data_IF_674969726724
#
_entry.id   IF_674969726724
#
_cell.length_a   1.000
_cell.length_b   1.000
_cell.length_c   1.000
_cell.angle_alpha   90.00
_cell.angle_beta   90.00
_cell.angle_gamma   90.00
#
_symmetry.space_group_name_H-M   'P 1'
#
loop_
_entity.id
_entity.type
_entity.pdbx_description
1 polymer ?
#
# COMPACT_ATOMS: atom_id res chain seq x y z
N UNK A 1 -6.37 -10.44 -14.13
CA UNK A 1 -6.66 -10.32 -12.80
C UNK A 1 -8.09 -9.54 -12.01
N UNK A 2 -8.81 -10.27 -11.72
CA UNK A 2 -9.54 -9.67 -10.84
C UNK A 2 -9.17 -8.64 -9.39
N UNK A 3 -9.72 -7.17 -9.13
CA UNK A 3 -9.30 -6.74 -8.11
C UNK A 3 -9.78 -7.49 -6.80
N UNK A 4 -10.32 -8.45 -6.57
CA UNK A 4 -10.35 -9.41 -5.82
C UNK A 4 -8.76 -10.30 -5.64
N UNK A 5 -8.12 -10.90 -6.60
CA UNK A 5 -7.36 -11.65 -6.47
C UNK A 5 -5.52 -10.72 -6.08
N UNK A 6 -6.00 -9.10 -6.68
CA UNK A 6 -4.87 -8.28 -6.30
C UNK A 6 -5.03 -7.17 -5.20
N UNK A 7 -5.76 -6.84 -4.79
CA UNK A 7 -6.13 -5.80 -3.89
C UNK A 7 -6.15 -6.34 -2.13
N UNK A 8 -6.47 -7.73 -2.03
CA UNK A 8 -5.44 -8.03 -0.94
C UNK A 8 -4.26 -7.66 -0.91
N UNK A 9 -3.42 -8.85 -1.56
CA UNK A 9 -2.07 -8.35 -1.00
C UNK A 9 -1.61 -7.08 -1.24
N UNK A 10 -2.33 -6.36 -2.23
CA UNK A 10 -1.67 -4.95 -1.87
C UNK A 10 -2.43 -3.79 -0.38
N UNK A 11 -3.40 -3.89 -0.22
CA UNK A 11 -4.04 -3.61 1.45
C UNK A 11 -3.32 -4.06 2.35
N UNK A 12 -2.71 -5.35 2.22
CA UNK A 12 -1.84 -6.66 3.28
C UNK A 12 -0.53 -5.51 3.30
N UNK A 13 0.25 -5.36 2.35
CA UNK A 13 1.16 -4.66 2.34
C UNK A 13 1.37 -3.29 3.24
N UNK A 14 0.12 -2.49 2.78
CA UNK A 14 -0.06 -1.39 3.41
C UNK A 14 0.31 -1.36 4.30
N UNK A 15 -1.31 -2.55 5.33
CA UNK A 15 -1.13 -1.96 6.74
C UNK A 15 -0.08 -3.01 7.56
N UNK A 16 0.91 -4.15 7.15
CA UNK A 16 2.14 -4.46 7.27
C UNK A 16 2.96 -3.77 7.83
N UNK A 17 3.35 -2.67 6.28
CA UNK A 17 4.17 -1.68 6.71
C UNK A 17 3.73 -0.48 8.10
N UNK A 18 2.60 -0.29 8.09
CA UNK A 18 1.92 0.45 9.04
C UNK A 18 2.61 -0.20 10.51
N UNK A 19 2.05 -1.64 10.63
CA UNK A 19 2.23 -2.40 11.75
C UNK A 19 3.32 -2.56 12.09
N UNK A 20 4.57 -2.84 11.31
CA UNK A 20 5.89 -3.28 11.65
C UNK A 20 6.99 -2.25 11.56
N UNK A 21 6.83 -0.51 11.34
CA UNK A 21 7.59 0.55 11.38
C UNK A 21 8.06 0.98 12.66
N UNK A 22 8.95 0.85 12.78
CA UNK A 22 8.97 1.38 14.87
C UNK A 22 8.96 2.45 14.64
N UNK A 23 8.76 3.01 16.02
CA UNK A 23 7.92 4.04 16.08
C UNK A 23 8.93 5.26 16.20
N UNK A 24 10.13 5.00 16.39
CA UNK A 24 11.49 5.50 16.26
C UNK A 24 11.82 5.84 15.05
N UNK A 25 11.67 4.73 14.45
CA UNK A 25 12.10 5.44 12.69
C UNK A 25 10.77 6.11 11.79
N UNK A 26 9.79 6.33 12.45
CA UNK A 26 8.89 7.10 11.58
C UNK A 26 9.21 8.04 11.18
N UNK A 27 9.44 9.02 12.10
CA UNK A 27 10.34 10.53 10.92
C UNK A 27 11.18 10.16 9.62
N UNK A 28 11.67 8.91 9.90
CA UNK A 28 12.65 9.16 8.60
C UNK A 28 11.90 8.03 7.24
N UNK A 29 11.23 7.71 7.55
CA UNK A 29 10.37 6.44 6.56
C UNK A 29 9.20 6.97 6.27
N UNK A 30 8.59 7.85 6.86
CA UNK A 30 7.00 8.18 6.66
C UNK A 30 7.03 9.14 5.06
N UNK A 31 7.71 10.12 4.71
CA UNK A 31 7.88 10.75 3.46
C UNK A 31 7.75 10.14 2.47
N UNK A 32 9.31 9.01 2.38
CA UNK A 32 9.33 7.87 1.12
C UNK A 32 8.42 7.03 1.22
N UNK A 33 8.19 6.71 1.96
CA UNK A 33 7.00 5.30 2.11
C UNK A 33 5.54 5.57 1.18
N UNK A 34 5.17 6.79 1.69
CA UNK A 34 3.94 7.47 1.50
C UNK A 34 3.77 8.18 -0.05
N UNK A 35 5.22 8.26 -0.01
CA UNK A 35 5.91 8.68 -1.87
C UNK A 35 5.68 7.49 -2.55
N UNK A 36 6.10 6.25 -2.04
CA UNK A 36 5.90 4.94 -2.58
C UNK A 36 4.46 4.20 -2.50
N UNK A 37 3.53 4.56 -1.65
CA UNK A 37 2.17 4.00 -1.84
C UNK A 37 2.01 4.78 -2.41
N UNK A 38 1.77 5.84 -2.94
CA UNK A 38 1.19 6.89 -3.51
C UNK A 38 1.58 6.11 -4.84
N UNK A 39 2.76 5.95 -5.16
CA UNK A 39 3.06 5.48 -6.65
C UNK A 39 2.17 4.14 -6.86
N UNK A 40 2.35 3.24 -5.86
CA UNK A 40 1.73 2.09 -6.26
C UNK A 40 0.24 2.35 -6.54
N UNK A 41 -0.41 3.06 -5.91
CA UNK A 41 -1.64 3.30 -6.05
C UNK A 41 -2.07 3.98 -7.50
N UNK A 42 -0.88 4.86 -8.12
CA UNK A 42 -1.57 5.14 -8.94
C UNK A 42 -1.11 4.26 -10.04
N UNK A 43 -0.45 3.06 -9.79
CA UNK A 43 -0.27 2.19 -11.40
C UNK A 43 -1.06 0.66 -11.07
N UNK A 44 -2.44 0.76 -10.50
CA UNK A 44 -2.75 -0.13 -9.99
C UNK A 44 -3.59 -0.96 -11.37
N UNK A 45 -3.95 -2.44 -11.60
CA UNK A 45 -4.15 -3.20 -12.54
C UNK A 45 -5.97 -2.99 -13.03
N UNK A 46 -5.73 -1.89 -12.53
CA UNK A 46 -7.53 -1.32 -12.84
C UNK A 46 -7.23 0.09 -12.86
N UNK A 47 -7.67 0.88 -13.78
CA UNK A 47 -7.26 2.47 -14.82
C UNK A 47 -8.25 3.02 -13.48
N UNK A 48 -9.54 2.76 -13.51
CA UNK A 48 -10.43 3.25 -12.57
C UNK A 48 -10.28 3.65 -11.26
N UNK A 49 -9.89 1.97 -10.25
CA UNK A 49 -9.08 1.96 -9.07
C UNK A 49 -8.09 2.87 -8.82
N UNK A 50 -7.12 2.72 -9.71
CA UNK A 50 -5.85 4.17 -9.50
C UNK A 50 -6.69 5.56 -9.69
N UNK A 51 -7.53 5.70 -10.72
CA UNK A 51 -7.72 7.31 -10.22
C UNK A 51 -8.56 7.32 -8.93
N UNK A 52 -9.05 6.55 -8.27
CA UNK A 52 -9.74 7.10 -7.35
C UNK A 52 -8.96 6.95 -6.05
N UNK A 53 -7.72 5.73 -6.02
CA UNK A 53 -6.91 6.04 -5.34
C UNK A 53 -6.22 7.38 -4.84
N UNK A 54 -5.60 8.06 -6.32
CA UNK A 54 -4.56 8.88 -6.97
C UNK A 54 -5.22 9.95 -6.00
N UNK A 55 -6.48 10.02 -6.28
CA UNK A 55 -7.52 11.29 -5.84
C UNK A 55 -7.92 11.70 -3.98
N UNK A 56 -7.90 10.29 -3.57
CA UNK A 56 -7.80 10.09 -2.21
C UNK A 56 -6.73 10.80 -1.51
N UNK A 57 -5.44 9.72 -2.04
CA UNK A 57 -4.02 10.08 -1.18
C UNK A 57 -3.84 11.91 -1.21
N UNK A 58 -4.17 11.70 -2.52
CA UNK A 58 -3.67 13.55 -2.98
C UNK A 58 -4.23 14.84 -2.18
N UNK A 59 -5.17 14.57 -1.66
CA UNK A 59 -5.44 15.35 -0.28
C UNK A 59 -5.18 15.37 0.88
N UNK A 60 -4.31 13.91 1.15
CA UNK A 60 -3.61 14.44 2.37
C UNK A 60 -1.93 14.24 2.20
N UNK A 61 -1.59 15.68 3.12
CA UNK A 61 -0.69 15.92 3.14
C UNK A 61 0.45 15.81 3.82
N UNK A 62 1.39 14.82 3.47
CA UNK A 62 2.65 13.91 4.66
C UNK A 62 2.59 14.40 5.80
N UNK A 63 3.15 16.48 6.09
CA UNK A 63 4.01 16.26 7.18
C UNK A 63 2.68 16.81 8.05
N UNK A 64 1.64 16.44 8.13
CA UNK A 64 -0.06 16.63 9.03
C UNK A 64 0.21 14.84 9.53
N UNK A 65 1.09 14.29 9.09
CA UNK A 65 0.75 12.82 9.31
C UNK A 65 1.77 12.94 10.51
N UNK A 66 1.54 13.02 12.36
CA UNK A 66 2.95 13.19 13.19
C UNK A 66 3.51 12.23 13.51
N UNK A 67 2.60 10.87 13.36
CA UNK A 67 3.20 9.44 14.38
C UNK A 67 2.44 8.23 13.72
N UNK A 68 3.45 7.15 14.18
CA UNK A 68 2.46 5.97 13.05
C UNK A 68 1.07 5.59 13.47
N UNK A 69 0.55 5.98 14.66
CA UNK A 69 -0.77 5.96 15.05
C UNK A 69 -1.46 6.55 14.17
N UNK A 70 -1.09 8.07 13.58
CA UNK A 70 -1.88 8.44 12.22
C UNK A 70 -1.74 7.67 10.89
N UNK A 71 -0.67 7.25 10.62
CA UNK A 71 -0.42 6.79 9.45
C UNK A 71 -1.78 5.50 9.51
N UNK A 72 -1.36 4.82 10.48
CA UNK A 72 -2.34 3.27 10.04
C UNK A 72 -3.81 3.82 10.34
N UNK A 73 -3.99 5.05 11.05
CA UNK A 73 -5.57 5.46 10.86
C UNK A 73 -5.88 6.25 9.62
N UNK A 74 -5.04 7.23 8.91
CA UNK A 74 -5.28 6.86 7.49
C UNK A 74 -5.57 6.19 6.49
N UNK A 75 -4.45 4.91 6.51
CA UNK A 75 -4.51 3.87 5.81
C UNK A 75 -6.21 3.09 6.01
N UNK A 76 -6.45 3.04 7.29
CA UNK A 76 -7.53 2.54 7.77
C UNK A 76 -8.65 3.20 6.58
N UNK A 77 -8.80 4.48 6.99
CA UNK A 77 -9.87 5.52 6.10
C UNK A 77 -9.64 5.11 5.07
N UNK A 78 -8.53 5.25 4.42
CA UNK A 78 -8.43 4.95 2.86
C UNK A 78 -8.97 3.57 2.40
N UNK A 79 -8.87 2.35 3.17
CA UNK A 79 -9.17 1.15 2.85
C UNK A 79 -10.88 0.76 3.44
N UNK A 80 -11.26 1.50 4.13
CA UNK A 80 -12.58 1.73 4.45
C UNK A 80 -13.31 2.56 3.32
N UNK A 81 -11.96 3.62 2.41
CA UNK A 81 -13.13 4.56 1.37
C UNK A 81 -13.17 3.53 0.28
N UNK A 82 -12.36 2.75 0.05
CA UNK A 82 -12.60 1.97 -1.14
C UNK A 82 -13.49 0.57 -0.92
N UNK A 83 -13.55 0.22 0.13
CA UNK A 83 -14.65 -0.82 0.66
C UNK A 83 -16.28 0.03 0.44
N UNK A 84 -16.46 0.80 0.96
CA UNK A 84 -17.39 1.51 1.02
C UNK A 84 -17.95 1.75 -0.12
N UNK A 85 -17.01 2.26 -1.58
CA UNK A 85 -17.63 2.69 -2.57
C UNK A 85 -17.56 1.29 -3.30
N UNK A 86 -17.13 0.17 -3.41
CA UNK A 86 -17.19 -1.22 -3.58
C UNK A 86 -18.37 -1.85 -3.24
N UNK A 87 -19.30 -1.17 -2.01
CA UNK A 87 -20.12 -1.62 -1.32
C UNK A 87 -19.88 -3.12 -0.28
N UNK A 88 -18.10 -3.16 -0.21
CA UNK A 88 -17.79 -4.34 1.01
C UNK A 88 -18.27 -3.63 2.14
N UNK A 89 -17.93 -5.05 3.16
CA UNK A 89 -17.96 -4.82 4.27
C UNK A 89 -16.68 -4.03 5.20
N UNK A 90 -16.97 -3.15 5.80
CA UNK A 90 -16.22 -2.03 6.45
C UNK A 90 -15.40 -2.72 7.41
N UNK A 91 -13.58 -2.75 7.51
CA UNK A 91 -13.41 -3.04 8.39
C UNK A 91 -13.07 -2.50 9.90
N UNK A 92 -13.28 -3.45 10.93
CA UNK A 92 -13.01 -3.04 12.26
C UNK A 92 -11.64 -2.99 12.80
N UNK A 93 -11.04 -1.91 12.89
CA UNK A 93 -9.90 -1.21 13.03
C UNK A 93 -9.09 -1.91 14.58
N UNK A 94 -9.74 -2.34 15.67
CA UNK A 94 -9.77 -3.37 16.50
C UNK A 94 -8.83 -4.65 15.85
N UNK A 95 -8.83 -4.68 14.97
CA UNK A 95 -8.76 -6.42 14.28
C UNK A 95 -7.56 -5.83 13.39
N UNK A 96 -7.13 -4.74 13.22
CA UNK A 96 -6.06 -4.57 12.04
C UNK A 96 -4.72 -4.93 12.75
N UNK A 97 -4.81 -4.15 13.90
CA UNK A 97 -3.14 -4.43 14.70
C UNK A 97 -2.66 -5.90 15.06
N UNK A 98 -3.80 -7.07 15.34
CA UNK A 98 -3.90 -8.12 15.40
C UNK A 98 -3.34 -9.15 14.24
N UNK A 99 -4.33 -9.13 13.29
CA UNK A 99 -3.90 -9.30 12.07
C UNK A 99 -3.16 -8.96 11.41
N UNK A 100 -2.71 -7.89 11.10
CA UNK A 100 -1.22 -7.65 10.38
C UNK A 100 0.17 -7.83 11.35
N UNK A 101 0.05 -7.14 12.71
CA UNK A 101 1.64 -7.40 13.05
C UNK A 101 2.25 -8.76 13.34
N UNK A 102 1.11 -10.22 12.69
CA UNK A 102 1.30 -11.21 12.92
C UNK A 102 2.38 -11.83 11.64
N UNK A 103 2.24 -11.06 10.55
CA UNK A 103 2.39 -11.24 9.44
C UNK A 103 4.14 -10.88 8.97
N UNK A 104 4.30 -12.20 8.33
CA UNK A 104 5.62 -12.03 7.76
C UNK A 104 6.04 -11.39 6.38
N UNK A 105 6.85 -9.89 6.78
CA UNK A 105 6.81 -9.04 6.02
C UNK A 105 7.33 -9.31 4.70
N UNK A 106 8.51 -10.29 4.54
CA UNK A 106 8.95 -10.65 3.44
C UNK A 106 7.71 -11.79 2.44
N UNK A 107 7.30 -12.20 3.22
CA UNK A 107 6.38 -12.81 2.51
C UNK A 107 4.94 -12.26 1.95
N UNK A 108 4.79 -11.27 2.77
CA UNK A 108 3.80 -10.25 2.42
C UNK A 108 4.27 -9.37 0.74
N UNK A 109 4.90 -8.78 0.67
CA UNK A 109 6.16 -8.22 -0.13
C UNK A 109 5.98 -8.64 -1.30
N UNK A 110 6.74 -10.47 -1.19
CA UNK A 110 6.63 -10.80 -2.58
C UNK A 110 5.78 -11.65 -3.03
N UNK A 111 4.36 -11.57 -2.15
CA UNK A 111 3.02 -11.57 -2.84
C UNK A 111 2.81 -10.52 -3.66
N UNK A 112 2.91 -9.17 -2.59
CA UNK A 112 2.32 -8.06 -3.60
C UNK A 112 3.44 -8.19 -4.83
N UNK A 113 4.78 -8.33 -5.00
CA UNK A 113 5.04 -8.42 -6.14
C UNK A 113 4.47 -9.35 -7.53
N UNK A 114 4.30 -10.63 -7.22
CA UNK A 114 3.55 -11.42 -8.03
C UNK A 114 2.51 -10.70 -8.76
N UNK A 115 2.01 -10.20 -7.81
CA UNK A 115 -0.04 -9.80 -8.11
C UNK A 115 0.21 -8.35 -8.72
N UNK A 116 1.36 -7.57 -8.38
CA UNK A 116 1.41 -6.55 -8.80
C UNK A 116 1.72 -6.25 -10.17
N UNK A 117 2.60 -7.21 -10.78
CA UNK A 117 3.78 -7.14 -12.08
C UNK A 117 2.63 -8.42 -13.15
N UNK A 118 1.54 -8.90 -12.92
CA UNK A 118 0.44 -9.35 -13.98
C UNK A 118 0.93 -8.49 -14.80
N UNK A 119 1.00 -8.84 -16.27
CA UNK A 119 0.59 -8.48 -17.58
C UNK A 119 -0.71 -8.63 -17.93
N UNK A 120 -1.53 -7.30 -17.74
CA UNK A 120 -2.62 -6.78 -18.37
C UNK A 120 -2.57 -7.38 -19.64
N UNK A 121 -3.66 -7.00 -20.46
CA UNK A 121 -4.35 -7.42 -21.77
C UNK A 121 -3.14 -5.76 -22.32
N UNK A 122 -3.45 -5.96 -23.62
CA UNK A 122 -2.65 -4.67 -24.58
C UNK A 122 -2.81 -3.35 -24.23
N UNK A 123 -4.34 -2.69 -23.67
CA UNK A 123 -4.37 -1.30 -23.29
C UNK A 123 -3.56 -1.08 -22.05
N UNK A 124 -3.19 -1.99 -21.37
CA UNK A 124 -2.81 -1.80 -20.48
C UNK A 124 -0.96 -2.15 -20.07
N UNK A 125 -0.56 -2.32 -21.17
CA UNK A 125 0.64 -2.66 -21.71
C UNK A 125 1.87 -1.29 -21.14
N UNK A 126 1.81 -0.19 -21.30
CA UNK A 126 2.10 0.75 -20.82
C UNK A 126 2.02 0.70 -19.30
N UNK A 127 1.06 0.58 -18.86
CA UNK A 127 0.88 0.87 -17.28
C UNK A 127 1.66 -0.63 -16.54
N UNK A 128 1.83 -1.41 -17.56
CA UNK A 128 2.59 -2.79 -17.01
C UNK A 128 4.13 -2.34 -16.94
N UNK A 129 4.22 -1.66 -17.27
CA UNK A 129 5.84 -0.77 -17.73
C UNK A 129 5.65 -0.50 -16.07
N UNK A 130 5.32 0.38 -16.54
CA UNK A 130 5.10 1.87 -15.03
C UNK A 130 5.08 1.15 -13.76
N UNK A 131 4.55 -0.01 -13.80
CA UNK A 131 4.63 -1.16 -12.39
C UNK A 131 5.69 -1.58 -12.64
N UNK A 132 6.41 -2.42 -13.66
CA UNK A 132 7.39 -2.73 -13.02
C UNK A 132 8.75 -1.50 -12.48
N UNK A 133 8.97 -0.47 -12.95
CA UNK A 133 9.62 0.50 -12.55
C UNK A 133 9.16 1.02 -10.61
N UNK A 134 8.11 1.01 -10.72
CA UNK A 134 6.86 1.45 -9.30
C UNK A 134 7.73 0.34 -8.42
N UNK A 135 7.79 -1.05 -8.53
CA UNK A 135 7.92 -2.41 -8.07
C UNK A 135 9.78 -1.94 -7.61
N UNK A 136 10.55 -1.68 -8.63
CA UNK A 136 11.68 -1.98 -8.45
C UNK A 136 12.05 -0.68 -7.83
N UNK A 137 11.92 0.35 -7.45
CA UNK A 137 12.48 1.54 -7.33
C UNK A 137 11.99 0.97 -5.29
N UNK A 138 10.54 0.60 -4.97
CA UNK A 138 10.25 0.49 -3.90
C UNK A 138 10.95 -0.51 -3.32
N UNK A 139 11.68 -1.91 -3.76
CA UNK A 139 12.22 -2.95 -3.53
C UNK A 139 13.51 -2.36 -3.15
N UNK A 140 14.55 -1.51 -3.54
CA UNK A 140 15.60 -0.97 -3.78
C UNK A 140 15.09 0.09 -2.00
N UNK A 141 14.68 0.33 -1.92
CA UNK A 141 14.30 1.51 -0.80
C UNK A 141 13.73 0.39 0.46
N UNK A 142 12.91 -0.20 0.25
CA UNK A 142 12.94 -1.53 1.44
C UNK A 142 14.37 -2.33 1.89
N UNK A 143 14.85 -2.70 0.90
CA UNK A 143 15.80 -3.70 1.35
C UNK A 143 17.11 -2.22 1.84
N UNK A 144 17.52 -1.15 1.40
CA UNK A 144 18.06 -0.26 1.85
C UNK A 144 17.32 0.06 3.69
N UNK A 145 16.16 0.08 4.14
CA UNK A 145 15.07 0.60 5.28
C UNK A 145 14.71 -0.65 6.09
N UNK A 146 15.29 -1.76 5.73
CA UNK A 146 14.65 -3.28 6.06
C UNK A 146 14.69 -2.96 7.76
N UNK A 147 15.99 -2.28 8.13
CA UNK A 147 16.12 -1.65 9.37
C UNK A 147 15.20 -1.59 10.80
N UNK A 148 14.08 -0.39 9.73
CA UNK A 148 13.32 0.43 10.34
C UNK A 148 11.80 -0.25 10.51
N UNK A 149 11.52 -1.52 10.02
CA UNK A 149 10.97 -2.47 9.95
C UNK A 149 10.97 -3.09 10.68
N UNK A 150 10.33 -4.00 11.84
CA UNK A 150 10.25 -5.44 12.88
C UNK A 150 9.59 -6.55 12.63
#
# INVERSE_FOLDING_TARGET
MPPEEWGPPIWTLFHCLAEKMKEESFPVVIKPLFGHIYKIASFLPCPECSQHAKSFLAKINPTRIKNKTDFKNILYVFHNAVNKRKNKALFNSEHLERFYAQRNLVNVFNRFIYVYNTNGNMKLLTESFHRKFVVSSFKKWMIENAKHFS
#
